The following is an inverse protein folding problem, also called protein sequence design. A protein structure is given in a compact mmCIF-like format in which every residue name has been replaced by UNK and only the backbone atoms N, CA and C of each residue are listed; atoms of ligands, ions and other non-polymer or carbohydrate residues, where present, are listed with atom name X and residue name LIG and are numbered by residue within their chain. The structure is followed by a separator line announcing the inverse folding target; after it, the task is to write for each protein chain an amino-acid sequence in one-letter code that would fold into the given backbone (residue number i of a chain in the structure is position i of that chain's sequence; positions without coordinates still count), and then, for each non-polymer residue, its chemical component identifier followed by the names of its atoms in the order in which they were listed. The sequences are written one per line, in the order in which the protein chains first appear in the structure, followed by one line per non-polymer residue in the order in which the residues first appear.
data_IF_420359936039
#
_entry.id   IF_420359936039
#
_cell.length_a   1.000
_cell.length_b   1.000
_cell.length_c   1.000
_cell.angle_alpha   90.00
_cell.angle_beta   90.00
_cell.angle_gamma   90.00
#
_symmetry.space_group_name_H-M   'P 1'
#
loop_
_entity.id
_entity.type
_entity.pdbx_description
1 polymer ?
#
# COMPACT_ATOMS: atom_id res chain seq x y z
N UNK A 1 -10.32 4.11 16.54
CA UNK A 1 -10.78 3.35 15.60
C UNK A 1 -10.84 1.89 15.53
N UNK A 2 -11.68 1.11 16.12
CA UNK A 2 -12.01 -0.26 16.46
C UNK A 2 -11.22 -1.00 15.24
N UNK A 3 -11.28 -0.43 14.02
CA UNK A 3 -10.97 -0.92 12.65
C UNK A 3 -9.31 -1.40 12.46
N UNK A 4 -9.03 -0.17 13.30
CA UNK A 4 -6.86 -0.30 13.39
C UNK A 4 -6.52 -0.91 14.86
N UNK A 5 -7.18 -1.69 15.59
CA UNK A 5 -7.18 -2.45 16.70
C UNK A 5 -6.73 -3.85 15.86
N UNK A 6 -7.18 -3.85 14.49
CA UNK A 6 -6.87 -5.39 14.04
C UNK A 6 -5.71 -5.40 13.36
N UNK A 7 -4.32 -4.81 14.70
CA UNK A 7 -3.42 -4.33 13.70
C UNK A 7 -2.65 -4.99 13.42
N UNK A 8 -2.54 -6.64 13.10
CA UNK A 8 -1.80 -7.82 12.80
C UNK A 8 -2.78 -7.38 10.85
N UNK A 9 -3.56 -7.56 10.73
CA UNK A 9 -3.76 -7.67 8.96
C UNK A 9 -3.33 -6.32 8.36
N UNK A 10 -3.54 -5.43 8.52
CA UNK A 10 -3.14 -3.72 7.75
C UNK A 10 -2.10 -4.02 7.97
N UNK A 11 -1.03 -3.73 8.96
CA UNK A 11 0.42 -4.50 9.35
C UNK A 11 0.68 -5.25 8.33
N UNK A 12 0.47 -6.72 8.66
CA UNK A 12 1.11 -7.15 7.20
C UNK A 12 0.81 -7.05 6.11
N UNK A 13 -0.61 -6.20 5.84
CA UNK A 13 -0.44 -6.12 3.94
C UNK A 13 0.81 -4.82 4.00
N UNK A 14 0.98 -4.25 4.19
CA UNK A 14 1.37 -2.79 4.58
C UNK A 14 3.11 -3.32 3.95
N UNK A 15 3.94 -4.65 5.10
CA UNK A 15 4.85 -5.16 5.06
C UNK A 15 5.04 -5.76 3.54
N UNK A 16 3.98 -6.53 2.76
CA UNK A 16 4.12 -7.67 1.56
C UNK A 16 3.87 -6.03 0.90
N UNK A 17 3.43 -5.35 0.80
CA UNK A 17 3.52 -4.24 -0.52
C UNK A 17 4.74 -3.71 -0.37
N UNK A 18 5.42 -2.97 0.78
CA UNK A 18 6.54 -2.28 0.57
C UNK A 18 7.67 -3.66 0.55
N UNK A 19 7.50 -4.69 0.75
CA UNK A 19 8.13 -5.55 0.04
C UNK A 19 8.15 -5.87 -1.48
N UNK A 20 7.18 -5.88 -1.78
CA UNK A 20 7.12 -6.29 -3.19
C UNK A 20 7.71 -4.56 -4.31
N UNK A 21 7.26 -3.62 -3.66
CA UNK A 21 7.61 -2.40 -4.30
C UNK A 21 9.47 -2.22 -4.17
N UNK A 22 10.10 -2.59 -3.17
CA UNK A 22 11.41 -2.81 -3.15
C UNK A 22 12.24 -3.70 -4.06
N UNK A 23 11.66 -4.68 -4.27
CA UNK A 23 11.77 -5.67 -5.21
C UNK A 23 11.44 -5.16 -7.09
N UNK A 24 10.34 -4.71 -7.40
CA UNK A 24 10.08 -3.74 -7.93
C UNK A 24 11.28 -2.36 -8.35
N UNK A 25 11.36 -1.79 -7.17
CA UNK A 25 12.45 -0.83 -7.21
C UNK A 25 13.87 -1.13 -7.63
N UNK A 26 14.58 -2.14 -7.04
CA UNK A 26 15.56 -3.14 -7.52
C UNK A 26 16.07 -3.25 -8.82
N UNK A 27 15.11 -4.05 -9.47
CA UNK A 27 14.70 -4.30 -10.75
C UNK A 27 14.96 -3.34 -11.56
N UNK A 28 14.35 -1.93 -11.50
CA UNK A 28 14.27 -1.13 -12.47
C UNK A 28 15.78 0.20 -12.39
N UNK A 29 16.23 -0.33 -10.92
CA UNK A 29 17.54 0.30 -10.48
C UNK A 29 18.75 -0.37 -11.45
N UNK A 30 18.26 -1.51 -11.95
CA UNK A 30 19.46 -2.32 -12.68
C UNK A 30 19.13 -2.11 -13.98
N UNK A 31 17.87 -1.96 -14.45
CA UNK A 31 17.39 -1.64 -15.94
C UNK A 31 18.06 -0.24 -15.78
N UNK A 32 17.70 0.71 -14.97
CA UNK A 32 18.51 2.03 -14.91
C UNK A 32 19.92 2.12 -15.53
N UNK A 33 21.11 1.47 -14.44
CA UNK A 33 22.25 1.20 -14.81
C UNK A 33 22.70 0.37 -16.03
N UNK A 34 21.90 -0.03 -16.46
CA UNK A 34 22.45 -1.25 -17.91
C UNK A 34 22.70 -2.62 -17.28
N UNK A 35 22.64 -3.00 -15.64
CA UNK A 35 22.69 -4.58 -15.64
C UNK A 35 21.73 -5.40 -16.44
N UNK A 36 20.79 -4.55 -16.35
CA UNK A 36 19.48 -5.23 -16.38
C UNK A 36 18.86 -5.04 -18.32
N UNK A 37 18.16 -5.33 -18.91
CA UNK A 37 17.34 -4.80 -19.74
C UNK A 37 16.10 -4.92 -19.75
N UNK A 38 15.23 -3.85 -20.03
CA UNK A 38 13.86 -3.78 -19.62
C UNK A 38 12.81 -4.86 -20.07
N UNK A 39 11.98 -5.74 -19.33
CA UNK A 39 11.38 -6.54 -19.81
C UNK A 39 10.33 -6.57 -19.33
N UNK A 40 8.83 -6.26 -20.13
CA UNK A 40 7.32 -6.29 -19.37
C UNK A 40 7.25 -7.01 -18.63
N UNK A 41 7.18 -8.43 -19.01
CA UNK A 41 6.85 -9.48 -18.55
C UNK A 41 7.63 -9.97 -17.29
N UNK A 42 8.94 -9.48 -17.16
CA UNK A 42 9.43 -9.30 -15.42
C UNK A 42 8.43 -7.91 -14.87
N UNK A 43 8.62 -6.68 -15.37
CA UNK A 43 7.83 -5.66 -14.66
C UNK A 43 6.31 -6.75 -14.06
N UNK A 44 5.74 -7.15 -15.36
CA UNK A 44 4.40 -7.69 -14.68
C UNK A 44 4.51 -9.00 -13.53
N UNK A 45 5.57 -9.47 -13.65
CA UNK A 45 5.62 -10.60 -12.90
C UNK A 45 5.95 -10.11 -11.04
N UNK A 46 6.69 -9.10 -11.03
CA UNK A 46 7.11 -8.42 -9.98
C UNK A 46 5.84 -7.73 -9.43
N UNK A 47 5.13 -6.89 -10.20
CA UNK A 47 3.78 -6.66 -9.68
C UNK A 47 2.74 -7.06 -9.33
N UNK A 48 2.69 -8.72 -10.20
CA UNK A 48 1.53 -9.30 -9.68
C UNK A 48 2.08 -9.99 -8.06
N UNK A 49 3.37 -10.03 -8.09
CA UNK A 49 4.00 -10.87 -6.70
C UNK A 49 3.15 -9.86 -5.20
N UNK A 50 2.49 -8.95 -5.42
CA UNK A 50 1.98 -7.77 -4.34
C UNK A 50 0.69 -7.31 -4.83
N UNK A 51 -0.03 -7.48 -6.27
CA UNK A 51 -0.97 -6.63 -6.62
C UNK A 51 -2.40 -7.11 -5.88
N UNK A 52 -2.51 -8.32 -5.76
CA UNK A 52 -3.48 -8.95 -5.21
C UNK A 52 -3.77 -8.26 -3.99
N UNK A 53 -2.55 -7.90 -2.64
CA UNK A 53 -2.42 -7.74 -1.62
C UNK A 53 -2.82 -6.38 -1.37
N UNK A 54 -2.03 -5.31 -2.71
CA UNK A 54 -2.26 -4.12 -2.68
C UNK A 54 -3.71 -3.64 -3.00
N UNK A 55 -4.22 -4.71 -3.66
CA UNK A 55 -5.81 -3.95 -3.79
C UNK A 55 -7.08 -4.04 -2.79
N UNK A 56 -6.79 -5.43 -1.99
CA UNK A 56 -7.54 -5.74 -1.25
C UNK A 56 -7.55 -4.71 0.14
N UNK A 57 -6.09 -4.17 0.20
CA UNK A 57 -5.74 -2.89 1.43
C UNK A 57 -6.45 -2.05 0.79
N UNK A 58 -6.20 -1.29 -0.72
CA UNK A 58 -7.18 -0.24 -0.88
C UNK A 58 -8.33 -0.20 -0.38
N UNK A 59 -9.48 -1.04 -0.73
CA UNK A 59 -10.74 -1.52 -0.38
C UNK A 59 -10.06 -1.85 0.72
N UNK A 60 -10.06 -2.36 1.84
CA UNK A 60 -10.28 -1.90 3.16
C UNK A 60 -9.82 -0.70 3.84
N UNK A 61 -9.02 -0.01 3.24
CA UNK A 61 -8.60 0.81 3.41
C UNK A 61 -9.58 2.01 3.37
N UNK A 62 -10.37 1.71 2.12
CA UNK A 62 -11.50 2.75 1.98
C UNK A 62 -12.84 2.54 3.27
N UNK A 63 -12.96 1.23 3.44
CA UNK A 63 -14.30 0.93 4.39
C UNK A 63 -13.67 1.53 5.56
N UNK A 64 -12.49 1.43 6.08
CA UNK A 64 -11.86 2.26 7.31
C UNK A 64 -12.02 3.64 6.95
N UNK A 65 -11.55 4.26 6.53
CA UNK A 65 -11.15 5.62 6.44
C UNK A 65 -12.56 6.73 5.52
N UNK A 66 -13.36 5.86 5.08
CA UNK A 66 -14.59 6.77 4.40
C UNK A 66 -15.11 7.82 5.57
N UNK A 67 -15.22 8.90 4.84
CA UNK A 67 -16.07 9.92 5.57
C UNK A 67 -17.14 9.68 6.54
N UNK A 68 -17.78 8.55 6.21
CA UNK A 68 -18.89 8.21 7.10
C UNK A 68 -18.06 8.08 7.81
N UNK A 69 -17.20 7.27 8.42
CA UNK A 69 -16.24 6.38 9.56
C UNK A 69 -15.64 7.19 10.02
N UNK A 70 -15.06 7.92 9.36
CA UNK A 70 -13.99 9.22 10.08
C UNK A 70 -15.04 10.12 10.97
N UNK A 71 -16.07 10.52 10.32
CA UNK A 71 -17.20 11.53 11.48
C UNK A 71 -17.39 10.92 12.93
N UNK A 72 -17.40 9.64 12.87
CA UNK A 72 -17.72 9.12 14.34
C UNK A 72 -16.74 8.95 14.99
N UNK A 73 -15.36 9.26 14.99
CA UNK A 73 -14.32 9.29 15.68
C UNK A 73 -13.41 10.85 16.12
N UNK A 74 -13.67 11.26 14.81
CA UNK A 74 -13.19 12.43 14.69
C UNK A 74 -13.87 13.86 14.68
N UNK A 75 -13.71 14.73 15.15
CA UNK A 75 -14.03 15.72 15.05
C UNK A 75 -13.50 17.16 13.43
N UNK A 76 -14.26 17.93 12.60
CA UNK A 76 -14.11 18.21 11.59
C UNK A 76 -12.51 19.11 12.00
N UNK A 77 -12.45 20.12 13.19
CA UNK A 77 -11.30 20.17 13.99
C UNK A 77 -9.99 19.70 13.92
N UNK A 78 -10.39 18.30 14.70
CA UNK A 78 -9.15 17.32 14.24
C UNK A 78 -8.50 16.88 13.18
N UNK A 79 -9.97 16.42 11.90
CA UNK A 79 -9.17 16.07 10.74
C UNK A 79 -8.52 16.64 10.31
N UNK A 80 -8.58 18.28 10.40
CA UNK A 80 -7.93 19.35 9.74
C UNK A 80 -6.82 19.45 10.32
N UNK A 81 -6.08 18.73 11.50
CA UNK A 81 -4.88 19.14 12.29
C UNK A 81 -3.96 17.89 11.81
N UNK A 82 -4.66 16.34 11.30
CA UNK A 82 -3.81 15.22 10.88
C UNK A 82 -2.62 15.78 10.03
N UNK A 83 -1.58 15.18 10.21
CA UNK A 83 -0.82 15.18 9.52
C UNK A 83 -0.78 14.50 7.81
N UNK A 84 -0.56 15.17 6.75
CA UNK A 84 -0.69 14.60 5.50
C UNK A 84 0.83 14.36 4.66
#
# INVERSE_FOLDING_TARGET
MPEFHRELTLLSQHREIHNGLAGLGEYLEKCRSGESDLDRMEVKRLMDGFGAVLWAHLDEEVNALRAENMRRYWSLKEMVALPM
#
